data_IF_553952847798
#
_entry.id   IF_553952847798
#
_cell.length_a   1.000
_cell.length_b   1.000
_cell.length_c   1.000
_cell.angle_alpha   90.00
_cell.angle_beta   90.00
_cell.angle_gamma   90.00
#
_symmetry.space_group_name_H-M   'P 1'
#
loop_
_entity.id
_entity.type
_entity.pdbx_description
1 polymer ?
#
# COMPACT_ATOMS: atom_id res chain seq x y z
N UNK A 1 72.58 -18.74 44.56
CA UNK A 1 71.39 -18.77 43.46
C UNK A 1 70.09 -18.16 43.77
N UNK A 2 69.44 -17.09 42.99
CA UNK A 2 68.66 -16.50 42.60
C UNK A 2 67.94 -16.40 41.52
N UNK A 3 66.68 -17.18 41.44
CA UNK A 3 66.15 -17.24 40.38
C UNK A 3 64.73 -16.32 40.01
N UNK A 4 65.23 -15.37 39.43
CA UNK A 4 64.02 -14.61 39.63
C UNK A 4 62.56 -14.86 38.46
N UNK A 5 61.86 -15.51 39.13
CA UNK A 5 60.54 -15.80 37.78
C UNK A 5 59.52 -14.91 37.74
N UNK A 6 59.42 -14.41 36.42
CA UNK A 6 58.78 -13.06 36.15
C UNK A 6 57.47 -13.67 36.18
N UNK A 7 55.95 -12.64 36.52
CA UNK A 7 54.82 -13.15 36.73
C UNK A 7 54.51 -12.85 35.76
N UNK A 8 54.07 -13.82 34.75
CA UNK A 8 53.28 -13.68 33.30
C UNK A 8 51.41 -13.54 33.94
N UNK A 9 51.36 -12.13 34.06
CA UNK A 9 49.68 -12.03 33.99
C UNK A 9 49.35 -12.50 32.54
N UNK A 10 48.55 -13.90 32.96
CA UNK A 10 47.88 -14.10 31.83
C UNK A 10 46.59 -13.43 31.56
N UNK A 11 46.38 -12.28 30.89
CA UNK A 11 45.33 -11.62 30.73
C UNK A 11 44.41 -12.10 30.12
N UNK A 12 43.44 -13.20 30.88
CA UNK A 12 42.16 -13.48 30.22
C UNK A 12 41.70 -12.71 29.22
N UNK A 13 42.08 -12.20 27.57
CA UNK A 13 40.85 -12.02 27.40
C UNK A 13 39.60 -12.53 27.00
N UNK A 14 38.89 -12.19 28.25
CA UNK A 14 37.18 -12.58 28.15
C UNK A 14 36.52 -12.30 26.57
N UNK A 15 37.06 -13.18 26.19
CA UNK A 15 36.38 -12.94 24.32
C UNK A 15 34.59 -12.44 24.82
N UNK A 16 34.11 -11.76 24.91
CA UNK A 16 32.69 -11.80 24.71
C UNK A 16 32.20 -12.70 23.64
N UNK A 17 31.78 -13.63 23.95
CA UNK A 17 31.09 -14.33 22.58
C UNK A 17 30.07 -12.92 21.80
N UNK A 18 30.50 -12.69 20.69
CA UNK A 18 29.40 -11.79 20.61
C UNK A 18 28.29 -13.03 19.75
N UNK A 19 27.52 -12.93 20.72
CA UNK A 19 26.19 -13.74 20.81
C UNK A 19 25.59 -12.89 19.51
N UNK A 20 26.00 -13.63 18.27
CA UNK A 20 24.82 -13.29 17.15
C UNK A 20 23.90 -13.23 17.46
N UNK A 21 23.03 -12.84 18.31
CA UNK A 21 21.56 -12.07 18.21
C UNK A 21 21.21 -11.36 16.47
N UNK A 22 21.32 -12.47 15.84
CA UNK A 22 20.84 -12.17 14.39
C UNK A 22 19.29 -11.92 14.45
N UNK A 23 19.79 -10.44 15.20
CA UNK A 23 17.51 -9.94 14.82
C UNK A 23 17.00 -9.57 13.89
N UNK A 24 16.21 -9.92 13.43
CA UNK A 24 15.20 -9.84 12.27
C UNK A 24 16.11 -8.73 10.98
N UNK A 25 16.39 -9.50 9.67
CA UNK A 25 16.70 -8.71 9.04
C UNK A 25 15.77 -7.93 7.96
N UNK A 26 16.03 -6.78 9.06
CA UNK A 26 14.58 -5.47 8.56
C UNK A 26 14.83 -4.75 7.02
N UNK A 27 16.08 -5.32 6.61
CA UNK A 27 16.43 -4.58 5.43
C UNK A 27 15.45 -6.01 4.28
N UNK A 28 15.74 -6.95 4.75
CA UNK A 28 14.82 -8.22 3.94
C UNK A 28 13.07 -7.88 4.15
N UNK A 29 13.12 -7.58 5.02
CA UNK A 29 11.43 -7.18 5.17
C UNK A 29 10.94 -6.04 4.45
N UNK A 30 12.03 -5.26 4.88
CA UNK A 30 11.64 -3.64 4.14
C UNK A 30 11.23 -4.19 2.34
N UNK A 31 12.22 -4.85 1.93
CA UNK A 31 12.34 -4.94 0.13
C UNK A 31 11.25 -5.92 0.23
N UNK A 32 10.48 -6.50 0.52
CA UNK A 32 9.36 -7.52 0.63
C UNK A 32 8.04 -6.57 0.69
N UNK A 33 8.34 -5.32 1.59
CA UNK A 33 7.24 -4.76 1.75
C UNK A 33 7.15 -3.78 0.45
N UNK A 34 8.19 -3.52 0.06
CA UNK A 34 8.15 -2.66 -1.53
C UNK A 34 8.07 -3.45 -2.67
N UNK A 35 8.40 -4.28 -2.65
CA UNK A 35 7.76 -5.55 -3.56
C UNK A 35 5.92 -5.93 -3.49
N UNK A 36 5.48 -5.63 -2.57
CA UNK A 36 3.98 -6.17 -2.14
C UNK A 36 3.61 -4.56 -2.49
N UNK A 37 3.99 -3.41 -2.20
CA UNK A 37 3.42 -2.22 -2.97
C UNK A 37 3.63 -2.45 -4.46
N UNK A 38 4.68 -2.45 -4.82
CA UNK A 38 4.62 -2.70 -6.44
C UNK A 38 2.72 -3.46 -6.89
N UNK A 39 3.00 -4.53 -6.51
CA UNK A 39 1.95 -5.67 -6.64
C UNK A 39 0.59 -4.75 -6.32
N UNK A 40 0.56 -4.48 -5.17
CA UNK A 40 -0.79 -3.87 -4.40
C UNK A 40 -1.11 -2.80 -5.63
N UNK A 41 -0.30 -2.06 -5.91
CA UNK A 41 -0.56 -0.86 -6.95
C UNK A 41 -0.80 -1.32 -7.95
N UNK A 42 -0.35 -2.11 -8.93
CA UNK A 42 -0.85 -2.78 -10.26
C UNK A 42 -2.30 -3.20 -9.82
N UNK A 43 -2.68 -3.82 -9.27
CA UNK A 43 -3.70 -4.56 -8.74
C UNK A 43 -5.22 -3.33 -8.78
N UNK A 44 -4.72 -2.13 -7.79
CA UNK A 44 -5.50 -0.79 -7.87
C UNK A 44 -5.38 0.14 -8.93
N UNK A 45 -4.42 -0.19 -10.11
CA UNK A 45 -4.82 0.61 -10.98
C UNK A 45 -5.41 -0.25 -12.22
N UNK A 46 -5.43 -1.31 -12.12
CA UNK A 46 -6.52 -2.43 -12.91
C UNK A 46 -8.11 -2.26 -12.50
N UNK A 47 -8.07 -1.97 -11.33
CA UNK A 47 -9.18 -1.85 -10.32
C UNK A 47 -9.90 -0.65 -11.27
N UNK A 48 -9.33 0.94 -11.10
CA UNK A 48 -9.89 1.91 -11.89
C UNK A 48 -10.02 2.05 -13.09
N UNK A 49 -9.51 0.96 -13.70
CA UNK A 49 -9.36 0.69 -15.39
C UNK A 49 -10.90 -0.13 -15.47
N UNK A 50 -10.91 -0.99 -14.37
CA UNK A 50 -12.38 -1.80 -14.44
C UNK A 50 -13.37 -0.98 -14.57
N UNK A 51 -13.20 0.10 -12.99
CA UNK A 51 -14.37 1.09 -12.88
C UNK A 51 -14.79 1.34 -14.21
N UNK A 52 -13.83 2.32 -14.77
CA UNK A 52 -14.17 2.94 -15.87
C UNK A 52 -14.63 2.32 -16.85
N UNK A 53 -14.66 0.86 -17.40
CA UNK A 53 -14.81 0.08 -17.88
C UNK A 53 -16.63 -0.31 -17.59
N UNK A 54 -16.76 -0.67 -16.16
CA UNK A 54 -17.71 -0.24 -16.07
C UNK A 54 -19.11 0.55 -16.01
N UNK A 55 -18.34 1.31 -16.32
CA UNK A 55 -18.95 2.68 -15.87
C UNK A 55 -19.72 2.86 -17.99
N UNK A 56 -18.53 2.64 -18.32
CA UNK A 56 -19.11 2.74 -20.03
C UNK A 56 -20.23 1.91 -20.20
N UNK A 57 -19.91 0.79 -19.59
CA UNK A 57 -21.12 -0.57 -20.14
C UNK A 57 -22.38 -0.41 -19.11
N UNK A 58 -22.19 0.65 -18.09
CA UNK A 58 -23.54 0.70 -17.43
C UNK A 58 -23.87 -0.96 -16.20
N UNK A 59 -22.97 -1.30 -15.93
CA UNK A 59 -23.08 -2.65 -15.22
C UNK A 59 -22.36 -2.01 -13.46
N UNK A 60 -23.54 -1.58 -13.26
CA UNK A 60 -23.34 -0.85 -11.21
C UNK A 60 -22.86 -1.62 -10.63
N UNK A 61 -23.25 -3.00 -10.46
CA UNK A 61 -23.03 -3.64 -9.31
C UNK A 61 -21.27 -4.44 -9.33
N UNK A 62 -21.14 -4.24 -10.60
CA UNK A 62 -19.52 -4.67 -10.68
C UNK A 62 -18.76 -3.91 -10.62
N UNK A 63 -18.85 -2.43 -10.79
CA UNK A 63 -18.27 -0.61 -10.22
C UNK A 63 -18.36 -0.90 -8.79
N UNK A 64 -18.96 -1.15 -8.22
CA UNK A 64 -18.87 -1.44 -6.72
C UNK A 64 -18.55 -2.61 -6.23
N UNK A 65 -18.32 -3.32 -6.31
CA UNK A 65 -17.24 -4.28 -6.23
C UNK A 65 -15.66 -3.96 -6.48
N UNK A 66 -15.30 -3.75 -7.69
CA UNK A 66 -14.31 -3.24 -7.56
C UNK A 66 -14.14 -1.97 -7.29
N UNK A 67 -14.75 -0.63 -7.05
CA UNK A 67 -14.35 0.19 -6.13
C UNK A 67 -14.35 -0.28 -4.53
N UNK A 68 -15.01 -1.38 -4.27
CA UNK A 68 -14.94 -2.05 -2.61
C UNK A 68 -13.09 -2.71 -2.15
N UNK A 69 -12.74 -3.37 -3.45
CA UNK A 69 -11.87 -3.73 -3.46
C UNK A 69 -10.32 -2.63 -3.22
N UNK A 70 -10.61 -1.65 -4.37
CA UNK A 70 -10.07 -0.57 -4.47
C UNK A 70 -9.55 0.08 -3.10
N UNK A 71 -10.80 0.28 -2.38
CA UNK A 71 -10.42 1.20 -1.05
C UNK A 71 -9.74 0.29 -0.67
N UNK A 72 -10.11 -1.46 0.19
CA UNK A 72 -9.31 -2.50 0.99
C UNK A 72 -7.85 -2.02 0.43
N UNK A 73 -7.59 -2.63 -0.57
CA UNK A 73 -6.01 -2.32 -1.68
C UNK A 73 -5.26 -1.00 -0.98
N UNK A 74 -6.09 0.24 -1.07
CA UNK A 74 -5.54 1.82 -0.62
C UNK A 74 -5.23 1.48 0.63
N UNK A 75 -6.08 0.77 1.85
CA UNK A 75 -6.11 0.84 3.16
C UNK A 75 -4.41 0.38 3.35
N UNK A 76 -4.85 -0.91 2.74
CA UNK A 76 -3.15 -1.91 2.71
C UNK A 76 -1.96 -1.27 2.60
N UNK A 77 -1.77 -0.42 1.53
CA UNK A 77 -1.03 0.48 0.85
C UNK A 77 -0.60 1.14 1.98
N UNK A 78 -1.58 1.89 2.83
CA UNK A 78 -0.94 2.73 3.60
C UNK A 78 -0.77 2.26 4.88
N UNK A 79 -1.08 0.94 5.39
CA UNK A 79 -0.41 0.39 6.64
C UNK A 79 0.86 -0.15 5.99
N UNK A 80 1.41 -0.50 5.10
CA UNK A 80 2.26 -1.02 4.65
C UNK A 80 3.66 0.38 4.38
N UNK A 81 2.94 1.00 3.95
CA UNK A 81 4.12 2.16 3.39
C UNK A 81 4.19 3.31 5.14
N UNK A 82 3.55 3.08 5.70
CA UNK A 82 3.65 3.31 7.23
C UNK A 82 4.52 2.48 7.94
N UNK A 83 4.37 1.36 7.64
CA UNK A 83 5.82 0.68 8.27
C UNK A 83 6.74 0.68 8.19
N UNK A 84 6.89 0.74 6.25
CA UNK A 84 8.29 1.18 6.09
C UNK A 84 8.97 2.41 6.63
N UNK A 85 8.41 3.80 6.70
CA UNK A 85 8.62 4.29 7.33
C UNK A 85 9.86 4.50 8.87
N UNK A 86 8.48 3.38 9.76
CA UNK A 86 9.03 2.92 11.02
C UNK A 86 10.28 2.19 11.15
N UNK A 87 10.41 1.13 9.75
CA UNK A 87 11.91 0.30 9.15
C UNK A 87 12.69 1.82 9.27
N UNK A 88 12.25 2.64 8.20
CA UNK A 88 13.53 4.10 7.72
C UNK A 88 14.10 4.42 9.06
N UNK A 89 13.39 4.88 10.25
CA UNK A 89 13.29 5.26 11.58
C UNK A 89 14.44 4.82 12.32
N UNK A 90 14.01 3.37 12.34
CA UNK A 90 14.54 2.14 12.91
C UNK A 90 16.13 2.01 12.53
N UNK A 91 15.75 2.98 11.29
CA UNK A 91 17.92 2.30 11.03
C UNK A 91 18.44 3.88 11.20
N UNK A 92 17.83 4.75 11.00
CA UNK A 92 18.62 6.27 11.52
C UNK A 92 18.78 6.49 13.13
N UNK A 93 17.85 5.70 13.57
CA UNK A 93 17.85 6.09 15.50
C UNK A 93 17.64 4.69 15.91
N UNK A 94 18.26 4.02 17.10
CA UNK A 94 18.20 3.02 18.01
C UNK A 94 17.02 2.94 18.67
N UNK A 95 16.08 2.43 17.75
CA UNK A 95 14.73 2.03 18.30
C UNK A 95 15.01 0.47 18.76
N UNK A 96 14.62 0.75 20.47
CA UNK A 96 14.30 -0.64 20.93
C UNK A 96 13.80 -2.06 20.65
N UNK A 97 12.96 -1.77 19.87
CA UNK A 97 11.59 -2.40 19.53
C UNK A 97 11.81 -3.40 17.94
N UNK A 98 13.21 -3.57 17.50
CA UNK A 98 12.92 -3.91 16.11
C UNK A 98 12.10 -5.98 16.23
N UNK A 99 12.28 -6.40 17.33
CA UNK A 99 11.31 -7.34 16.92
C UNK A 99 9.80 -7.20 16.96
N UNK A 100 9.54 -6.05 17.65
CA UNK A 100 8.29 -5.36 16.88
C UNK A 100 7.39 -5.19 15.69
N UNK A 101 8.37 -4.09 15.01
CA UNK A 101 8.67 -3.78 14.06
C UNK A 101 8.72 -4.77 12.79
N UNK A 102 8.87 -6.15 13.48
CA UNK A 102 9.48 -7.39 12.33
C UNK A 102 7.92 -7.78 12.68
N UNK A 103 7.44 -7.94 13.82
CA UNK A 103 6.35 -9.14 14.07
C UNK A 103 5.18 -8.37 13.27
N UNK A 104 5.02 -7.42 13.68
CA UNK A 104 3.78 -6.41 12.63
C UNK A 104 3.85 -6.71 10.88
N UNK A 105 5.15 -6.67 10.77
CA UNK A 105 5.06 -6.54 9.43
C UNK A 105 4.30 -8.60 8.75
N UNK A 106 4.94 -9.04 9.82
CA UNK A 106 5.07 -10.37 9.79
C UNK A 106 3.05 -10.55 9.55
N UNK A 107 2.63 -10.30 10.33
CA UNK A 107 1.27 -9.98 11.17
C UNK A 107 0.57 -9.33 9.56
N UNK A 108 0.91 -7.99 9.37
CA UNK A 108 0.20 -8.03 8.48
C UNK A 108 0.20 -8.51 6.61
N UNK A 109 1.48 -9.00 6.47
CA UNK A 109 1.12 -9.91 5.71
C UNK A 109 0.50 -11.15 5.56
N UNK A 110 0.51 -12.04 7.01
CA UNK A 110 -1.16 -12.51 7.46
C UNK A 110 -2.02 -12.12 7.05
N UNK A 111 -2.31 -10.52 7.63
CA UNK A 111 -3.67 -10.38 7.15
C UNK A 111 -4.69 -9.90 5.72
N UNK A 112 -3.42 -9.84 5.26
CA UNK A 112 -3.73 -9.56 3.90
C UNK A 112 -5.03 -10.34 3.32
N UNK A 113 -5.92 -10.50 2.72
CA UNK A 113 -7.24 -11.34 2.31
C UNK A 113 -6.67 -12.08 0.63
N UNK A 114 -6.26 -12.74 0.71
CA UNK A 114 -5.86 -13.22 -0.49
C UNK A 114 -6.98 -12.73 -1.94
N UNK A 115 -8.39 -13.06 -1.41
CA UNK A 115 -9.05 -12.89 -2.75
C UNK A 115 -9.62 -11.41 -2.71
N UNK A 116 -9.03 -10.53 -1.48
CA UNK A 116 -9.13 -9.08 -2.02
C UNK A 116 -8.05 -8.15 -2.44
N UNK A 117 -6.90 -9.12 -3.07
CA UNK A 117 -5.32 -9.00 -3.26
C UNK A 117 -4.79 -9.62 -4.90
N UNK A 118 -5.91 -10.95 -5.39
CA UNK A 118 -5.81 -11.37 -6.30
C UNK A 118 -6.24 -10.43 -7.83
N UNK A 119 -5.55 -10.86 -8.54
CA UNK A 119 -5.83 -9.93 -9.97
C UNK A 119 -7.04 -10.84 -10.78
N UNK A 120 -8.28 -10.54 -10.42
CA UNK A 120 -9.49 -11.23 -10.84
C UNK A 120 -10.18 -10.15 -11.55
N UNK A 121 -9.55 -8.81 -11.82
CA UNK A 121 -10.34 -7.63 -12.64
C UNK A 121 -11.07 -7.91 -13.91
N UNK A 122 -10.74 -8.91 -14.67
CA UNK A 122 -10.86 -9.27 -15.93
C UNK A 122 -12.31 -10.14 -15.64
N UNK A 123 -12.33 -10.71 -14.87
CA UNK A 123 -12.97 -11.84 -14.41
C UNK A 123 -14.50 -11.58 -14.09
N UNK A 124 -14.22 -10.43 -12.88
CA UNK A 124 -15.67 -9.32 -12.26
C UNK A 124 -16.20 -8.92 -13.82
N UNK A 125 -15.16 -8.07 -14.84
CA UNK A 125 -15.63 -7.07 -15.46
C UNK A 125 -16.75 -8.52 -16.47
N UNK A 126 -15.87 -9.98 -16.62
CA UNK A 126 -16.95 -10.51 -17.74
C UNK A 126 -17.79 -11.07 -17.08
N UNK A 127 -17.76 -11.34 -16.00
CA UNK A 127 -18.69 -11.58 -15.07
C UNK A 127 -18.69 -13.24 -14.81
N UNK A 128 -17.85 -14.22 -15.30
CA UNK A 128 -17.21 -15.61 -14.97
C UNK A 128 -17.45 -15.88 -13.61
N UNK A 129 -17.48 -15.22 -12.15
CA UNK A 129 -17.73 -15.80 -11.35
C UNK A 129 -18.65 -15.49 -9.82
N UNK A 130 -20.07 -15.21 -10.40
CA UNK A 130 -21.09 -14.33 -9.31
C UNK A 130 -20.55 -14.67 -7.49
N UNK A 131 -20.28 -16.04 -7.14
CA UNK A 131 -20.28 -16.40 -6.00
C UNK A 131 -19.62 -15.60 -4.99
N UNK A 132 -18.01 -15.31 -5.45
CA UNK A 132 -16.69 -14.62 -4.51
C UNK A 132 -17.67 -13.06 -4.65
N UNK A 133 -18.59 -12.42 -5.30
CA UNK A 133 -18.77 -11.30 -5.08
C UNK A 133 -19.32 -10.63 -3.63
N UNK A 134 -20.42 -11.28 -3.63
CA UNK A 134 -20.96 -11.09 -2.19
C UNK A 134 -20.49 -11.42 -1.20
N UNK A 135 -19.31 -12.55 -0.81
CA UNK A 135 -18.12 -12.58 0.18
C UNK A 135 -17.20 -11.05 0.02
N UNK A 136 -17.04 -10.78 -1.16
CA UNK A 136 -16.09 -9.29 -1.34
C UNK A 136 -16.21 -8.47 -0.65
N UNK A 137 -18.18 -7.84 -1.02
CA UNK A 137 -18.90 -7.05 0.17
C UNK A 137 -19.02 -7.06 0.97
N UNK A 138 -19.12 -8.47 1.92
CA UNK A 138 -19.39 -8.37 2.65
C UNK A 138 -18.40 -8.01 4.09
N UNK A 139 -16.58 -8.83 2.94
CA UNK A 139 -15.72 -8.71 3.53
C UNK A 139 -15.19 -6.96 3.71
N UNK A 140 -14.99 -6.43 2.54
CA UNK A 140 -14.86 -5.28 2.79
C UNK A 140 -15.69 -4.03 3.55
N UNK A 141 -17.15 -4.18 3.70
CA UNK A 141 -17.62 -3.73 4.61
C UNK A 141 -17.03 -3.63 5.69
N UNK A 142 -16.53 -4.91 6.00
CA UNK A 142 -16.14 -4.93 7.78
C UNK A 142 -15.01 -4.41 7.92
N UNK A 143 -14.24 -4.15 6.93
CA UNK A 143 -12.95 -3.44 6.86
C UNK A 143 -12.52 -1.57 6.91
N UNK A 144 -13.38 -0.91 6.37
CA UNK A 144 -13.64 0.40 6.50
C UNK A 144 -15.13 0.80 7.14
N UNK A 145 -14.96 1.00 8.65
CA UNK A 145 -15.99 1.92 9.15
C UNK A 145 -15.95 3.81 8.32
N UNK A 146 -14.92 4.08 7.77
CA UNK A 146 -14.52 5.29 7.54
C UNK A 146 -14.93 5.43 6.13
N UNK A 147 -15.27 4.14 5.36
CA UNK A 147 -15.38 4.29 3.88
C UNK A 147 -17.09 4.88 3.74
N UNK A 148 -17.04 6.13 3.82
CA UNK A 148 -18.26 6.65 3.26
C UNK A 148 -19.10 5.91 2.14
N UNK A 149 -20.28 5.11 2.21
CA UNK A 149 -20.94 5.23 0.82
C UNK A 149 -20.39 4.56 -0.42
N UNK A 150 -19.72 3.45 -0.37
CA UNK A 150 -19.40 2.94 -1.79
C UNK A 150 -20.11 3.29 -2.88
N UNK A 151 -21.43 2.81 -2.69
CA UNK A 151 -22.81 2.58 -4.03
C UNK A 151 -22.72 4.15 -3.56
N UNK A 152 -22.49 5.14 -2.96
CA UNK A 152 -23.17 6.41 -3.57
C UNK A 152 -21.91 7.21 -3.81
N UNK A 153 -20.40 6.85 -4.07
CA UNK A 153 -19.76 7.29 -4.90
C UNK A 153 -19.42 6.67 -6.23
N UNK A 154 -19.99 5.56 -6.43
CA UNK A 154 -20.30 4.76 -7.61
C UNK A 154 -21.35 5.68 -8.52
N UNK A 155 -22.46 6.21 -8.01
CA UNK A 155 -23.61 6.59 -8.26
C UNK A 155 -22.78 8.07 -8.99
N UNK A 156 -22.07 8.66 -8.57
CA UNK A 156 -21.69 9.78 -8.26
C UNK A 156 -20.57 9.79 -9.76
N UNK A 157 -20.11 8.89 -10.06
CA UNK A 157 -19.24 8.67 -11.26
C UNK A 157 -20.38 8.31 -12.35
N UNK A 158 -21.18 7.53 -12.65
CA UNK A 158 -22.12 7.32 -12.93
C UNK A 158 -22.82 8.43 -13.78
N UNK A 159 -23.04 9.38 -12.83
CA UNK A 159 -23.84 10.61 -13.35
C UNK A 159 -22.97 11.56 -13.95
N UNK A 160 -21.60 11.44 -13.32
CA UNK A 160 -20.46 12.47 -14.04
C UNK A 160 -20.78 12.05 -15.60
N UNK A 161 -20.01 10.69 -15.66
CA UNK A 161 -19.96 10.09 -16.93
C UNK A 161 -21.40 10.39 -17.67
N UNK A 162 -22.53 10.18 -17.34
CA UNK A 162 -23.86 10.13 -18.37
C UNK A 162 -24.00 11.92 -18.96
N UNK A 163 -23.44 12.79 -17.51
CA UNK A 163 -23.25 14.00 -18.61
C UNK A 163 -22.44 14.24 -19.35
N UNK A 164 -21.17 13.57 -19.57
CA UNK A 164 -19.68 14.03 -20.57
C UNK A 164 -20.26 13.05 -21.96
N UNK A 165 -21.22 12.78 -21.73
CA UNK A 165 -21.66 11.61 -23.59
C UNK A 165 -23.29 12.39 -23.59
N UNK A 166 -23.46 14.03 -23.43
CA UNK A 166 -24.23 14.44 -24.23
C UNK A 166 -23.17 15.10 -25.53
N UNK A 167 -23.91 15.10 -26.85
CA UNK A 167 -23.36 14.97 -27.95
C UNK A 167 -22.92 16.61 -27.94
N UNK A 168 -23.01 17.39 -26.76
CA UNK A 168 -22.79 18.89 -27.20
C UNK A 168 -21.67 19.26 -25.91
N UNK A 169 -21.78 18.54 -25.12
CA UNK A 169 -20.51 18.69 -23.93
C UNK A 169 -19.12 19.15 -24.51
N UNK A 170 -18.51 20.56 -25.08
CA UNK A 170 -17.34 20.71 -25.37
C UNK A 170 -16.55 20.74 -24.23
N UNK A 171 -15.55 19.75 -24.71
CA UNK A 171 -14.44 19.18 -23.57
C UNK A 171 -14.08 20.26 -22.95
N UNK A 172 -13.90 20.49 -21.29
CA UNK A 172 -13.16 21.20 -20.42
C UNK A 172 -11.79 20.67 -20.28
N UNK A 173 -11.25 21.71 -21.65
CA UNK A 173 -10.14 21.73 -21.60
C UNK A 173 -9.17 22.32 -20.29
N UNK A 174 -8.62 21.68 -19.68
CA UNK A 174 -8.38 22.13 -18.18
C UNK A 174 -6.79 23.44 -18.62
N UNK A 175 -7.35 24.22 -18.24
CA UNK A 175 -7.14 25.82 -18.51
C UNK A 175 -5.62 25.63 -17.22
N UNK A 176 -4.22 25.43 -18.12
CA UNK A 176 -2.97 26.09 -17.27
C UNK A 176 -2.76 27.18 -16.97
N UNK A 177 -3.10 28.06 -16.16
CA UNK A 177 -2.83 29.45 -15.57
C UNK A 177 -1.25 29.66 -15.85
N UNK A 178 -0.51 29.55 -16.76
CA UNK A 178 0.58 30.40 -17.00
C UNK A 178 0.71 31.96 -16.22
N UNK A 179 0.83 31.69 -14.80
CA UNK A 179 1.80 33.03 -14.26
C UNK A 179 2.82 33.31 -15.04
N UNK A 180 2.47 34.36 -16.13
CA UNK A 180 3.33 35.70 -16.77
C UNK A 180 3.99 36.07 -15.84
N UNK A 181 5.06 36.08 -15.53
CA UNK A 181 6.51 36.82 -14.62
C UNK A 181 6.02 38.08 -16.16
N UNK A 182 5.82 39.13 -15.10
CA UNK A 182 5.88 40.89 -15.30
C UNK A 182 7.42 41.10 -15.27
N UNK A 183 8.34 40.88 -16.77
CA UNK A 183 9.27 41.67 -16.53
C UNK A 183 9.11 42.99 -16.73
N UNK A 184 9.60 43.67 -15.86
CA UNK A 184 9.60 45.05 -16.96
C UNK A 184 9.44 46.06 -15.45
N UNK A 185 10.11 47.18 -14.73
CA UNK A 185 11.13 48.07 -15.80
C UNK A 185 12.12 48.66 -14.99
N UNK A 186 13.00 48.70 -14.75
CA UNK A 186 14.25 49.76 -14.34
C UNK A 186 13.74 51.03 -15.17
N UNK A 187 13.58 52.20 -14.05
CA UNK A 187 13.79 53.40 -14.82
C UNK A 187 13.35 54.13 -13.45
#
# INVERSE_FOLDING_TARGET
>A
MGICMSKHSHRKVSVKARNNDQGPDLAKIRAELISRIHSLHSVKSECKQGIEICAIQKEKSKAIILKAKQEYINGKLKEIQDLIKLIDDSQDKPIKDKNMIASHALKLNETLDPILIENDIDEIISGRERKQYDEILQRSQIFNKDSLDIPSQVDQLFESSASLNEPNSGGVRRKYNRRTKSSGKLL
#
